data_IF_479165189115
#
_entry.id   IF_479165189115
#
_cell.length_a   1.000
_cell.length_b   1.000
_cell.length_c   1.000
_cell.angle_alpha   90.00
_cell.angle_beta   90.00
_cell.angle_gamma   90.00
#
_symmetry.space_group_name_H-M   'P 1'
#
loop_
_entity.id
_entity.type
_entity.pdbx_description
1 polymer ?
#
# COMPACT_ATOMS: atom_id res chain seq x y z
N UNK A 1 -8.73 -9.86 5.09
CA UNK A 1 -7.69 -9.57 3.91
C UNK A 1 -8.71 -8.35 3.85
N UNK A 2 -9.28 -7.74 3.78
CA UNK A 2 -9.28 -5.87 3.39
C UNK A 2 -8.54 -5.16 4.29
N UNK A 3 -8.77 -5.50 5.77
CA UNK A 3 -7.99 -5.49 6.53
C UNK A 3 -6.47 -4.83 6.87
N UNK A 4 -6.13 -6.20 5.80
CA UNK A 4 -4.71 -5.80 5.18
C UNK A 4 -4.11 -5.08 4.46
N UNK A 5 -5.18 -4.96 3.46
CA UNK A 5 -4.75 -4.25 2.36
C UNK A 5 -4.96 -2.54 2.66
N UNK A 6 -5.91 -2.40 3.48
CA UNK A 6 -5.75 -1.02 4.47
C UNK A 6 -4.63 -0.94 5.31
N UNK A 7 -4.18 -2.40 6.33
CA UNK A 7 -2.98 -1.99 6.53
C UNK A 7 -1.75 -1.54 5.52
N UNK A 8 -1.50 -2.02 4.86
CA UNK A 8 -0.57 -1.84 3.25
C UNK A 8 -0.78 -0.30 3.26
N UNK A 9 -1.66 0.12 2.65
CA UNK A 9 -2.04 1.19 2.52
C UNK A 9 -1.88 2.59 2.97
N UNK A 10 -1.71 2.12 4.39
CA UNK A 10 -1.34 3.09 5.79
C UNK A 10 0.45 3.06 5.81
N UNK A 11 0.79 1.98 5.69
CA UNK A 11 2.25 1.79 5.74
C UNK A 11 3.33 2.50 4.38
N UNK A 12 2.57 2.61 3.52
CA UNK A 12 2.91 2.69 1.96
C UNK A 12 2.74 4.54 2.08
N UNK A 13 1.47 4.90 2.53
CA UNK A 13 1.12 6.43 3.04
C UNK A 13 2.48 7.30 3.87
N UNK A 14 2.88 6.54 4.92
CA UNK A 14 3.92 6.70 5.96
C UNK A 14 5.19 6.84 5.26
N UNK A 15 5.49 6.21 4.25
CA UNK A 15 6.83 5.92 3.54
C UNK A 15 6.84 7.29 2.47
N UNK A 16 5.53 7.28 1.69
CA UNK A 16 5.67 8.77 0.35
C UNK A 16 5.41 9.81 1.48
N UNK A 17 4.88 10.35 3.10
CA UNK A 17 5.41 11.34 3.60
C UNK A 17 6.76 11.39 3.85
N UNK A 18 7.69 10.47 4.77
CA UNK A 18 8.63 10.59 4.81
C UNK A 18 9.74 10.94 3.52
N UNK A 19 9.35 10.42 2.47
CA UNK A 19 9.54 10.45 1.08
C UNK A 19 10.13 12.32 0.76
N UNK A 20 8.81 13.13 0.98
CA UNK A 20 8.64 14.11 0.74
C UNK A 20 8.68 14.84 1.55
N UNK A 21 8.76 14.53 3.11
CA UNK A 21 9.83 15.59 4.28
C UNK A 21 11.10 15.40 3.50
N UNK A 22 11.99 14.73 3.19
CA UNK A 22 13.39 14.23 3.21
C UNK A 22 13.89 15.19 1.96
N UNK A 23 12.44 14.92 0.32
CA UNK A 23 12.87 16.04 -0.34
C UNK A 23 12.85 16.72 -0.34
N UNK A 24 11.93 17.74 0.90
CA UNK A 24 12.12 19.05 0.91
C UNK A 24 12.69 19.25 2.36
N UNK A 25 13.12 18.84 3.03
CA UNK A 25 14.75 18.88 4.19
C UNK A 25 15.76 19.38 3.65
N UNK A 26 16.09 17.70 2.60
CA UNK A 26 17.39 18.01 1.99
C UNK A 26 17.64 18.76 1.47
N UNK A 27 16.93 19.78 0.51
CA UNK A 27 17.50 20.76 -0.13
C UNK A 27 17.68 22.08 0.17
N UNK A 28 17.68 22.08 2.16
CA UNK A 28 17.30 23.02 3.07
C UNK A 28 18.83 22.74 4.07
N UNK A 29 19.07 21.56 4.63
CA UNK A 29 19.90 20.58 4.86
C UNK A 29 21.54 20.64 4.21
N UNK A 30 21.35 20.45 3.66
CA UNK A 30 22.09 19.84 2.62
C UNK A 30 22.48 20.96 1.23
N UNK A 31 23.71 21.21 1.23
CA UNK A 31 24.42 21.85 -0.32
C UNK A 31 24.02 20.97 -1.90
N UNK A 32 23.30 21.41 -2.52
CA UNK A 32 23.28 20.65 -3.76
C UNK A 32 24.38 19.57 -3.93
N UNK A 33 23.95 18.86 -4.60
CA UNK A 33 25.31 17.73 -5.18
C UNK A 33 26.22 17.45 -4.20
N UNK A 34 25.74 17.21 -3.12
CA UNK A 34 26.92 16.93 -1.79
C UNK A 34 26.80 15.69 -1.73
N UNK A 35 27.52 14.86 -1.31
CA UNK A 35 27.13 13.34 -0.99
C UNK A 35 26.17 13.36 -0.44
N UNK A 36 25.91 13.56 0.88
CA UNK A 36 25.01 14.10 2.22
C UNK A 36 23.39 13.85 0.93
N UNK A 37 23.40 14.99 0.29
CA UNK A 37 22.02 15.75 -0.33
C UNK A 37 21.35 14.34 -1.27
N UNK A 38 23.05 14.08 -1.76
CA UNK A 38 22.40 12.73 -2.91
C UNK A 38 22.60 11.47 -2.35
N UNK A 39 22.82 10.97 -1.51
CA UNK A 39 22.13 10.14 -0.46
C UNK A 39 21.03 9.94 0.50
N UNK A 40 20.55 11.34 0.88
CA UNK A 40 19.17 11.75 1.27
C UNK A 40 18.46 11.10 -0.07
N UNK A 41 18.69 11.74 -0.85
CA UNK A 41 17.98 11.75 -1.76
C UNK A 41 17.05 10.37 -2.10
N UNK A 42 18.59 8.95 -2.29
CA UNK A 42 18.34 8.39 -2.66
C UNK A 42 17.19 7.22 -1.77
N UNK A 43 17.62 7.49 -0.50
CA UNK A 43 16.82 7.15 1.11
C UNK A 43 15.19 7.25 0.62
N UNK A 44 14.95 8.61 0.27
CA UNK A 44 13.24 8.88 -0.42
C UNK A 44 13.52 7.98 -1.88
N UNK A 45 13.83 8.31 -2.66
CA UNK A 45 13.67 7.14 -3.72
C UNK A 45 13.38 5.94 -3.31
N UNK A 46 13.94 4.90 -2.18
CA UNK A 46 13.94 3.63 -2.17
C UNK A 46 12.39 3.18 -1.00
N UNK A 47 12.14 4.68 -0.51
CA UNK A 47 10.90 4.34 0.09
C UNK A 47 9.48 4.83 -0.52
N UNK A 48 9.97 5.55 -1.61
CA UNK A 48 8.90 5.65 -3.19
C UNK A 48 8.72 4.19 -3.58
N UNK A 49 9.61 3.84 -3.88
CA UNK A 49 9.66 2.40 -4.48
C UNK A 49 9.05 1.52 -3.32
N UNK A 50 9.04 1.05 -2.35
CA UNK A 50 8.83 0.47 -1.29
C UNK A 50 7.34 0.54 -0.73
N UNK A 51 6.81 1.74 -0.85
CA UNK A 51 5.20 1.96 -0.83
C UNK A 51 4.79 1.86 -2.07
N UNK A 52 5.44 1.45 -3.27
CA UNK A 52 4.45 1.58 -4.38
C UNK A 52 4.78 -0.57 -4.17
N UNK A 53 5.20 -0.86 -3.79
CA UNK A 53 5.45 -2.61 -3.54
C UNK A 53 4.11 -2.87 -2.50
N UNK A 54 4.10 -2.01 -1.23
CA UNK A 54 3.02 -1.97 -0.62
C UNK A 54 1.60 -1.69 -1.22
N UNK A 55 1.55 -0.98 -1.93
CA UNK A 55 0.11 -0.49 -2.67
C UNK A 55 0.15 -1.85 -3.36
N UNK A 56 0.83 -2.23 -4.37
CA UNK A 56 0.75 -3.70 -5.19
C UNK A 56 -0.29 -4.76 -4.55
N UNK A 57 0.54 -5.20 -3.28
CA UNK A 57 0.54 -6.10 -2.78
C UNK A 57 -1.14 -5.43 -1.70
N UNK A 58 -1.19 -4.50 -1.60
CA UNK A 58 -2.35 -4.01 -0.92
C UNK A 58 -3.83 -4.62 -1.98
N UNK A 59 -3.60 -3.99 -3.49
CA UNK A 59 -4.36 -4.99 -4.49
C UNK A 59 -4.39 -5.93 -4.41
N UNK A 60 -3.48 -6.77 -4.36
CA UNK A 60 -3.93 -8.16 -4.83
C UNK A 60 -4.76 -8.60 -3.25
N UNK A 61 -4.80 -8.67 -1.85
CA UNK A 61 -5.51 -8.62 -0.86
C UNK A 61 -7.04 -8.54 -1.21
N UNK A 62 -6.76 -6.76 -2.01
CA UNK A 62 -7.99 -6.57 -2.27
C UNK A 62 -8.70 -7.78 -3.58
N UNK A 63 -8.21 -7.82 -4.23
CA UNK A 63 -9.00 -8.95 -5.02
C UNK A 63 -8.64 -10.21 -4.86
N UNK A 64 -8.34 -10.80 -3.78
CA UNK A 64 -8.53 -12.11 -3.09
C UNK A 64 -9.53 -12.16 -2.51
N UNK A 65 -9.99 -10.83 -1.65
CA UNK A 65 -11.08 -10.66 -0.63
C UNK A 65 -12.38 -10.70 -1.39
N UNK A 66 -12.27 -9.96 -2.57
CA UNK A 66 -13.39 -9.85 -3.25
C UNK A 66 -13.97 -10.55 -3.95
N UNK A 67 -12.92 -12.24 -4.54
CA UNK A 67 -12.95 -13.15 -5.02
C UNK A 67 -13.66 -14.37 -3.92
N UNK A 68 -13.25 -14.23 -2.81
CA UNK A 68 -13.63 -15.08 -1.91
C UNK A 68 -15.31 -14.58 -1.13
N UNK A 69 -15.60 -12.86 -1.25
CA UNK A 69 -17.13 -12.38 -1.01
C UNK A 69 -17.74 -13.13 -1.97
N UNK A 70 -17.25 -13.50 -3.32
CA UNK A 70 -18.24 -14.25 -4.50
C UNK A 70 -18.40 -15.60 -4.05
N UNK A 71 -17.20 -15.84 -3.81
CA UNK A 71 -17.55 -17.67 -3.61
C UNK A 71 -18.76 -17.56 -2.73
N UNK A 72 -18.75 -16.76 -1.59
CA UNK A 72 -19.59 -16.75 -0.44
C UNK A 72 -21.18 -17.16 -0.77
N UNK A 73 -21.28 -15.70 -1.53
CA UNK A 73 -22.51 -15.57 -1.86
C UNK A 73 -23.20 -16.48 -2.80
N UNK A 74 -22.36 -17.40 -3.67
CA UNK A 74 -22.45 -18.34 -4.51
C UNK A 74 -23.07 -19.07 -3.78
N UNK A 75 -21.81 -19.32 -2.57
CA UNK A 75 -21.94 -21.18 -1.85
C UNK A 75 -23.61 -20.70 -0.84
N UNK A 76 -24.31 -19.81 -0.87
CA UNK A 76 -25.62 -19.64 -0.07
C UNK A 76 -26.82 -20.30 -0.55
N UNK A 77 -26.87 -21.58 -0.30
CA UNK A 77 -28.08 -22.44 -1.24
C UNK A 77 -29.37 -21.14 -0.36
N UNK A 78 -29.82 -20.54 -1.58
CA UNK A 78 -31.71 -20.30 -0.85
C UNK A 78 -32.08 -21.17 -0.27
N UNK A 79 -33.17 -20.70 0.63
CA UNK A 79 -33.83 -21.72 1.56
C UNK A 79 -34.62 -22.38 0.51
N UNK A 80 -34.04 -23.97 1.02
CA UNK A 80 -34.99 -24.86 -0.02
C UNK A 80 -36.34 -25.15 0.79
N UNK A 81 -37.14 -24.65 -1.03
CA UNK A 81 -38.37 -25.00 -0.76
C UNK A 81 -38.86 -25.76 -0.80
N UNK A 82 -39.03 -26.07 0.58
CA UNK A 82 -39.38 -27.13 1.10
C UNK A 82 -41.33 -26.72 1.22
N UNK A 83 -41.97 -27.41 0.34
CA UNK A 83 -43.73 -27.17 -0.01
C UNK A 83 -43.88 -28.19 0.00
N UNK A 84 -44.20 -28.92 1.32
CA UNK A 84 -45.19 -30.29 1.09
C UNK A 84 -46.23 -30.42 0.54
#
# INVERSE_FOLDING_TARGET
MFAEADRLDGEARLLEEFAEDRYASSARLYTGGSSAFIRSLSVADDQLKEARALRTEACEYRRVAAFMAEQEQQASPGPARGDE
#
